data_IF_769295581162
#
_entry.id   IF_769295581162
#
_cell.length_a   1.000
_cell.length_b   1.000
_cell.length_c   1.000
_cell.angle_alpha   90.00
_cell.angle_beta   90.00
_cell.angle_gamma   90.00
#
_symmetry.space_group_name_H-M   'P 1'
#
loop_
_entity.id
_entity.type
_entity.pdbx_description
1 polymer ?
#
# COMPACT_ATOMS: atom_id res chain seq x y z
N UNK A 1 4.96 11.43 0.13
CA UNK A 1 4.98 12.22 -1.34
C UNK A 1 3.53 11.32 -1.87
N UNK A 2 2.92 11.70 -2.25
CA UNK A 2 1.13 10.80 -3.25
C UNK A 2 1.79 10.17 -4.06
N UNK A 3 1.82 8.57 -4.13
CA UNK A 3 1.82 7.75 -5.19
C UNK A 3 1.13 8.38 -6.39
N UNK A 4 0.14 8.84 -6.60
CA UNK A 4 -0.49 9.35 -7.43
C UNK A 4 -0.14 10.49 -8.39
N UNK A 5 0.86 11.20 -7.78
CA UNK A 5 1.51 12.27 -8.28
C UNK A 5 2.97 11.32 -8.77
N UNK A 6 3.45 10.91 -8.38
CA UNK A 6 4.77 9.63 -9.04
C UNK A 6 4.37 9.06 -10.40
N UNK A 7 2.94 8.53 -10.19
CA UNK A 7 2.34 7.85 -11.32
C UNK A 7 2.64 8.41 -12.57
N UNK A 8 2.01 9.67 -12.48
CA UNK A 8 1.33 10.97 -13.29
C UNK A 8 2.59 11.54 -13.72
N UNK A 9 3.86 11.42 -13.25
CA UNK A 9 5.13 12.05 -13.75
C UNK A 9 5.51 10.89 -14.72
N UNK A 10 5.57 9.59 -14.05
CA UNK A 10 6.24 8.50 -14.69
C UNK A 10 5.34 8.35 -16.07
N UNK A 11 4.08 8.57 -16.37
CA UNK A 11 3.31 8.88 -17.00
C UNK A 11 3.72 9.64 -18.57
N UNK A 12 3.85 10.57 -17.76
CA UNK A 12 4.23 12.10 -18.08
C UNK A 12 5.50 11.81 -19.23
N UNK A 13 6.51 11.33 -18.41
CA UNK A 13 7.74 10.77 -18.94
C UNK A 13 7.90 9.78 -20.40
N UNK A 14 6.84 8.98 -20.00
CA UNK A 14 6.10 8.30 -21.32
C UNK A 14 6.11 8.81 -22.23
N UNK A 15 4.74 9.87 -22.51
CA UNK A 15 4.73 10.34 -23.18
C UNK A 15 5.75 11.42 -24.37
N UNK A 16 6.40 12.28 -23.22
CA UNK A 16 7.71 12.67 -23.75
C UNK A 16 8.60 11.34 -24.36
N UNK A 17 8.84 10.63 -23.93
CA UNK A 17 9.41 9.22 -25.06
C UNK A 17 8.92 9.18 -26.35
N UNK A 18 7.75 9.07 -26.34
CA UNK A 18 7.17 8.65 -27.65
C UNK A 18 7.15 10.13 -28.24
N UNK A 19 7.07 11.47 -27.67
CA UNK A 19 7.34 12.58 -28.91
C UNK A 19 9.10 12.64 -29.47
N UNK A 20 10.24 11.65 -28.30
CA UNK A 20 11.61 11.58 -28.78
C UNK A 20 11.60 10.54 -29.91
N UNK A 21 10.55 9.50 -29.87
CA UNK A 21 10.50 8.39 -31.06
C UNK A 21 9.89 9.27 -32.02
N UNK A 22 8.58 9.80 -32.24
CA UNK A 22 8.82 10.65 -33.39
C UNK A 22 9.29 11.43 -34.31
N UNK A 23 10.58 12.11 -33.44
CA UNK A 23 11.59 12.76 -33.61
C UNK A 23 12.90 12.36 -33.68
N UNK A 24 13.28 11.20 -33.53
CA UNK A 24 14.20 10.07 -34.29
C UNK A 24 13.55 10.05 -35.51
N UNK A 25 12.36 9.32 -35.85
CA UNK A 25 12.06 8.83 -37.01
C UNK A 25 11.84 10.28 -38.04
N UNK A 26 11.56 10.99 -37.40
CA UNK A 26 11.52 12.79 -38.20
C UNK A 26 12.40 12.95 -39.04
N UNK A 27 13.86 13.04 -38.25
CA UNK A 27 14.73 13.12 -38.16
C UNK A 27 16.03 12.22 -39.32
N UNK A 28 15.20 10.96 -38.87
CA UNK A 28 15.68 9.83 -39.82
C UNK A 28 15.23 9.99 -41.88
N UNK A 29 13.92 10.55 -41.45
CA UNK A 29 13.18 10.63 -42.77
C UNK A 29 14.07 11.53 -43.60
N UNK A 30 14.10 12.83 -42.49
CA UNK A 30 14.87 13.86 -43.53
C UNK A 30 16.37 13.40 -44.25
N UNK A 31 17.04 13.04 -43.39
CA UNK A 31 18.29 12.26 -43.57
C UNK A 31 18.18 11.79 -45.35
N UNK A 32 17.56 10.64 -44.84
CA UNK A 32 16.77 9.87 -46.39
C UNK A 32 16.28 10.65 -47.49
N UNK A 33 15.36 11.55 -47.06
CA UNK A 33 15.28 12.41 -47.77
C UNK A 33 16.18 13.49 -48.75
N UNK A 34 17.24 13.75 -48.15
CA UNK A 34 18.21 14.75 -48.22
C UNK A 34 19.10 14.40 -49.28
N UNK A 35 19.68 12.67 -48.78
CA UNK A 35 20.05 11.73 -49.39
C UNK A 35 19.51 11.63 -51.01
N UNK A 36 18.20 11.38 -51.10
CA UNK A 36 17.87 11.23 -51.69
C UNK A 36 17.75 12.63 -53.51
N UNK A 37 17.83 13.73 -53.14
CA UNK A 37 18.18 14.86 -53.88
C UNK A 37 19.35 14.64 -54.98
N UNK A 38 19.18 15.48 -56.48
CA UNK A 38 19.99 15.01 -57.31
C UNK A 38 21.50 15.39 -56.74
N UNK A 39 21.46 16.66 -55.28
CA UNK A 39 23.01 17.04 -54.98
C UNK A 39 22.43 17.37 -53.76
N UNK A 40 22.74 16.09 -53.02
CA UNK A 40 22.49 15.92 -51.46
C UNK A 40 23.63 16.84 -50.56
N UNK A 41 22.74 17.56 -49.63
CA UNK A 41 23.90 18.67 -49.04
C UNK A 41 24.28 17.51 -47.37
N UNK A 42 25.48 17.28 -47.26
CA UNK A 42 26.12 16.22 -46.52
C UNK A 42 26.06 16.98 -45.46
N UNK A 43 26.06 17.99 -44.77
CA UNK A 43 26.34 19.04 -44.08
C UNK A 43 24.70 18.48 -43.07
N UNK A 44 23.88 18.65 -43.92
CA UNK A 44 22.14 18.11 -43.51
C UNK A 44 21.64 17.12 -43.32
N UNK A 45 22.54 15.76 -43.93
CA UNK A 45 22.71 14.42 -43.36
C UNK A 45 23.30 14.25 -42.17
N UNK A 46 24.51 14.76 -42.13
CA UNK A 46 25.30 14.68 -41.04
C UNK A 46 24.21 15.29 -39.55
N UNK A 47 23.87 16.19 -39.87
CA UNK A 47 22.93 17.20 -38.51
C UNK A 47 21.95 16.23 -38.35
N UNK A 48 20.90 15.86 -39.86
CA UNK A 48 20.01 14.93 -39.10
C UNK A 48 20.14 13.89 -38.61
N UNK A 49 21.38 13.30 -38.93
CA UNK A 49 22.17 11.66 -38.78
C UNK A 49 22.40 12.01 -37.26
N UNK A 50 22.85 12.72 -36.80
CA UNK A 50 23.46 12.99 -35.00
C UNK A 50 22.10 13.38 -34.34
N UNK A 51 20.94 14.17 -34.77
CA UNK A 51 20.06 14.45 -34.35
C UNK A 51 19.10 13.03 -33.91
N UNK A 52 19.16 11.69 -34.77
CA UNK A 52 18.27 11.03 -34.96
C UNK A 52 18.99 10.19 -33.68
N UNK A 53 20.58 10.17 -34.04
CA UNK A 53 21.36 8.54 -33.00
C UNK A 53 21.21 9.60 -31.49
N UNK A 54 21.41 10.67 -31.39
CA UNK A 54 20.80 11.59 -29.53
C UNK A 54 19.55 11.25 -29.66
N UNK A 55 18.76 11.33 -30.12
CA UNK A 55 17.60 11.50 -29.75
C UNK A 55 17.04 9.66 -29.41
N UNK A 56 17.39 8.74 -30.31
CA UNK A 56 17.48 7.40 -30.32
C UNK A 56 18.18 7.12 -28.63
N UNK A 57 19.66 7.68 -28.66
CA UNK A 57 20.04 7.30 -27.24
C UNK A 57 19.26 7.70 -26.15
N UNK A 58 18.53 8.74 -26.21
CA UNK A 58 17.40 8.98 -25.13
C UNK A 58 16.14 8.47 -24.54
N UNK A 59 15.58 7.93 -26.02
CA UNK A 59 14.64 6.43 -25.77
C UNK A 59 15.08 5.67 -25.58
N UNK A 60 16.52 5.43 -25.31
CA UNK A 60 17.09 4.17 -25.35
C UNK A 60 16.82 3.68 -23.56
N UNK A 61 17.96 5.27 -22.87
CA UNK A 61 17.65 5.26 -21.73
C UNK A 61 16.54 5.69 -20.87
N UNK A 62 15.64 6.55 -21.55
CA UNK A 62 14.55 6.50 -21.00
C UNK A 62 14.07 4.95 -20.88
N UNK A 63 13.53 4.50 -21.96
CA UNK A 63 12.49 3.21 -21.84
C UNK A 63 13.50 2.09 -21.01
N UNK A 64 14.89 2.24 -20.76
CA UNK A 64 15.97 1.18 -19.79
C UNK A 64 15.17 1.35 -18.23
N UNK A 65 15.47 3.25 -17.89
CA UNK A 65 14.72 3.05 -16.68
C UNK A 65 13.08 3.15 -16.38
N UNK A 66 12.81 3.15 -17.31
CA UNK A 66 10.94 2.57 -17.30
C UNK A 66 10.78 1.05 -17.00
N UNK A 67 12.00 0.33 -17.36
CA UNK A 67 11.67 -1.58 -17.92
C UNK A 67 12.23 -1.61 -16.16
N UNK A 68 13.90 -0.95 -16.17
CA UNK A 68 14.07 -1.26 -14.77
C UNK A 68 13.40 -0.94 -13.48
N UNK A 69 12.23 0.00 -13.58
CA UNK A 69 11.42 0.69 -12.42
C UNK A 69 10.26 -0.25 -12.64
N UNK A 70 9.67 -0.85 -13.84
CA UNK A 70 8.45 -1.68 -13.74
C UNK A 70 9.19 -3.35 -13.15
N UNK A 71 10.49 -3.30 -13.50
CA UNK A 71 10.74 -4.99 -13.09
C UNK A 71 10.95 -4.71 -11.07
N UNK A 72 11.58 -3.59 -10.86
CA UNK A 72 11.85 -2.91 -9.38
C UNK A 72 10.23 -3.48 -8.61
N UNK A 73 8.90 -2.84 -9.09
CA UNK A 73 7.68 -2.91 -8.41
C UNK A 73 7.17 -4.12 -8.61
N UNK A 74 7.65 -5.18 -9.82
CA UNK A 74 7.26 -6.17 -10.30
C UNK A 74 7.44 -7.63 -9.38
N UNK A 75 9.05 -7.51 -9.10
CA UNK A 75 9.64 -8.43 -8.63
C UNK A 75 9.81 -7.67 -6.95
N UNK A 76 9.41 -7.88 -6.07
CA UNK A 76 9.47 -8.48 -4.80
C UNK A 76 9.86 -7.16 -3.85
N UNK A 77 8.93 -5.88 -3.75
CA UNK A 77 8.22 -5.42 -2.24
C UNK A 77 7.51 -4.08 -2.03
N UNK A 78 6.45 -4.08 -2.94
CA UNK A 78 5.21 -3.19 -2.79
C UNK A 78 4.90 -3.40 -1.13
N UNK A 79 5.26 -2.05 -0.28
CA UNK A 79 4.56 -1.71 0.89
C UNK A 79 4.31 -0.74 1.60
N UNK A 80 5.70 0.33 1.20
CA UNK A 80 5.77 1.23 1.90
C UNK A 80 5.27 2.69 1.17
N UNK A 81 4.41 2.17 -0.20
CA UNK A 81 3.87 3.79 -1.27
C UNK A 81 2.81 2.74 -2.03
N UNK A 82 2.00 1.70 -1.65
CA UNK A 82 0.95 1.28 -2.04
C UNK A 82 -0.35 0.60 -1.11
N UNK A 83 -1.68 0.54 -1.35
CA UNK A 83 -2.69 0.42 -1.10
C UNK A 83 -2.39 -0.93 0.37
N UNK A 84 -1.55 -1.78 -0.53
CA UNK A 84 -1.05 -3.00 0.24
C UNK A 84 -0.54 -2.55 1.81
N UNK A 85 0.23 -0.84 1.86
CA UNK A 85 0.61 -0.68 3.26
C UNK A 85 -0.77 -0.25 4.42
N UNK A 86 -1.70 0.28 3.38
CA UNK A 86 -3.20 0.56 4.32
C UNK A 86 -4.08 -0.51 4.17
N UNK A 87 -4.05 -1.41 3.31
CA UNK A 87 -4.75 -3.03 3.47
C UNK A 87 -4.30 -3.85 5.01
N UNK A 88 -2.60 -3.66 4.80
CA UNK A 88 -2.21 -4.46 5.91
C UNK A 88 -2.45 -3.52 7.61
N UNK A 89 -2.16 -2.15 7.07
CA UNK A 89 -3.00 -1.57 8.49
C UNK A 89 -4.49 -1.95 8.88
N UNK A 90 -5.44 -2.01 8.25
CA UNK A 90 -6.70 -2.26 8.34
C UNK A 90 -6.55 -3.86 9.15
N UNK A 91 -6.10 -4.73 8.04
CA UNK A 91 -6.11 -6.23 8.54
C UNK A 91 -5.43 -6.15 9.83
N UNK A 92 -4.59 -5.53 10.48
CA UNK A 92 -3.64 -5.58 11.55
C UNK A 92 -5.02 -4.76 12.62
N UNK A 93 -5.67 -3.83 12.14
CA UNK A 93 -6.34 -2.88 12.99
C UNK A 93 -8.04 -3.90 13.58
N UNK A 94 -8.29 -4.94 12.49
CA UNK A 94 -9.44 -6.05 12.51
C UNK A 94 -8.70 -6.98 13.63
N UNK A 95 -7.23 -7.25 13.62
CA UNK A 95 -6.90 -8.41 14.15
C UNK A 95 -6.78 -7.90 15.97
N UNK A 96 -6.19 -6.29 15.74
CA UNK A 96 -6.32 -6.02 16.90
C UNK A 96 -7.59 -5.90 18.06
N UNK A 97 -9.01 -5.50 17.11
CA UNK A 97 -9.97 -5.59 17.76
C UNK A 97 -10.71 -6.61 17.94
N UNK A 98 -10.24 -8.37 17.18
CA UNK A 98 -10.83 -9.23 17.54
C UNK A 98 -10.08 -9.23 18.69
N UNK A 99 -8.75 -9.30 18.89
CA UNK A 99 -8.24 -10.19 19.81
C UNK A 99 -9.01 -9.22 21.26
N UNK A 100 -9.20 -7.78 21.02
CA UNK A 100 -9.79 -6.89 22.32
C UNK A 100 -11.50 -7.20 22.63
N UNK A 101 -11.81 -7.65 21.42
CA UNK A 101 -13.47 -8.58 21.76
C UNK A 101 -13.50 -9.57 22.56
N UNK A 102 -12.49 -10.62 22.42
CA UNK A 102 -12.11 -11.86 22.95
C UNK A 102 -12.15 -11.27 24.54
N UNK A 103 -11.33 -10.57 24.89
CA UNK A 103 -10.74 -10.21 26.34
C UNK A 103 -11.77 -9.49 26.93
N UNK A 104 -12.53 -8.81 26.12
CA UNK A 104 -13.81 -8.30 26.91
C UNK A 104 -14.89 -9.36 26.75
N UNK A 105 -15.23 -10.35 25.89
CA UNK A 105 -15.99 -11.43 26.52
C UNK A 105 -15.59 -12.37 27.43
N UNK A 106 -14.03 -12.69 28.12
CA UNK A 106 -13.63 -13.69 28.88
C UNK A 106 -13.87 -12.84 30.22
N UNK A 107 -14.14 -11.34 30.37
CA UNK A 107 -13.98 -10.61 31.80
C UNK A 107 -15.28 -10.78 31.96
N UNK A 108 -16.24 -10.81 30.99
CA UNK A 108 -17.99 -10.24 31.27
C UNK A 108 -17.82 -12.14 31.73
N UNK A 109 -17.59 -13.07 31.54
CA UNK A 109 -18.04 -14.61 31.57
C UNK A 109 -17.17 -14.61 33.20
N UNK A 110 -15.94 -13.85 33.29
CA UNK A 110 -15.67 -14.05 34.94
C UNK A 110 -16.25 -13.16 35.67
N UNK A 111 -16.94 -11.87 35.19
CA UNK A 111 -17.98 -11.23 36.34
C UNK A 111 -18.90 -11.72 36.53
N UNK A 112 -19.47 -13.12 35.55
CA UNK A 112 -20.82 -13.43 35.67
C UNK A 112 -20.52 -14.44 37.12
N UNK A 113 -19.66 -15.43 36.95
CA UNK A 113 -18.98 -16.45 37.53
C UNK A 113 -19.12 -16.11 38.79
N UNK A 114 -18.60 -14.70 39.38
CA UNK A 114 -17.53 -13.96 40.34
C UNK A 114 -19.68 -13.71 41.20
N UNK A 115 -20.29 -12.81 40.37
CA UNK A 115 -21.86 -12.88 40.80
C UNK A 115 -22.79 -13.40 41.00
N UNK A 116 -22.51 -14.96 40.62
CA UNK A 116 -23.36 -16.24 40.80
C UNK A 116 -22.54 -16.77 42.18
N UNK A 117 -21.06 -17.07 42.66
CA UNK A 117 -20.40 -17.81 43.61
C UNK A 117 -20.96 -16.09 45.16
N UNK A 118 -21.46 -14.64 44.58
CA UNK A 118 -21.05 -13.86 45.47
C UNK A 118 -22.95 -14.13 45.98
N UNK A 119 -23.94 -14.80 45.12
CA UNK A 119 -25.36 -15.03 45.40
C UNK A 119 -25.42 -16.71 46.36
N UNK A 120 -24.45 -17.55 45.68
CA UNK A 120 -24.59 -18.82 46.53
C UNK A 120 -23.94 -18.73 47.78
N UNK A 121 -23.06 -17.59 48.18
CA UNK A 121 -22.46 -17.17 49.50
C UNK A 121 -23.69 -16.32 50.78
N UNK A 122 -23.55 -15.72 49.94
CA UNK A 122 -25.36 -14.82 50.26
C UNK A 122 -26.47 -16.16 50.85
N UNK A 123 -26.62 -17.30 50.17
CA UNK A 123 -27.42 -18.24 50.42
C UNK A 123 -27.33 -19.01 51.36
N UNK A 124 -26.01 -19.45 52.16
CA UNK A 124 -25.58 -20.09 52.58
C UNK A 124 -25.50 -19.53 54.25
N UNK A 125 -25.15 -17.76 54.30
CA UNK A 125 -25.07 -17.47 55.29
C UNK A 125 -26.59 -17.01 55.77
N UNK A 126 -27.59 -17.51 55.05
CA UNK A 126 -29.55 -16.96 55.61
C UNK A 126 -30.17 -18.73 55.84
N UNK A 127 -29.28 -19.38 55.71
CA UNK A 127 -29.49 -20.98 56.53
C UNK A 127 -29.21 -21.64 57.72
N UNK A 128 -28.15 -20.49 58.01
CA UNK A 128 -27.70 -20.45 59.42
C UNK A 128 -27.90 -19.92 60.78
N UNK A 129 -29.30 -19.41 60.82
CA UNK A 129 -29.73 -19.32 61.65
C UNK A 129 -30.89 -19.75 62.07
N UNK A 130 -31.56 -20.98 62.95
CA UNK A 130 -32.07 -21.57 63.71
C UNK A 130 -31.86 -21.06 65.31
N UNK A 131 -32.42 -20.21 65.99
CA UNK A 131 -32.64 -20.26 67.74
C UNK A 131 -31.79 -19.21 68.41
N UNK A 132 -33.34 -18.25 68.22
CA UNK A 132 -33.35 -17.52 69.63
C UNK A 132 -34.92 -17.35 69.92
N UNK A 133 -35.21 -18.18 70.71
CA UNK A 133 -36.16 -17.56 72.24
C UNK A 133 -37.06 -18.70 72.50
N UNK A 134 -36.59 -18.62 73.86
CA UNK A 134 -37.19 -18.49 75.39
C UNK A 134 -36.88 -18.47 76.60
N UNK A 135 -36.46 -17.28 77.19
CA UNK A 135 -37.81 -16.88 78.32
C UNK A 135 -36.92 -16.59 79.11
N UNK A 136 -36.61 -15.66 79.76
CA UNK A 136 -36.78 -14.99 81.21
C UNK A 136 -37.49 -15.74 82.15
N UNK A 137 -37.38 -15.91 83.55
CA UNK A 137 -36.24 -14.75 84.80
C UNK A 137 -36.61 -15.47 86.25
N UNK A 138 -36.04 -14.69 87.11
CA UNK A 138 -35.15 -15.31 88.17
C UNK A 138 -36.41 -16.09 89.14
N UNK A 139 -35.80 -16.60 90.64
CA UNK A 139 -35.04 -15.79 91.57
C UNK A 139 -33.82 -16.75 92.00
#
# INVERSE_FOLDING_TARGET
MNSLTTLKMKLKELEDIEKDVATALQSAGQACLELSREKPSMKQVESNTSTFLKTLQNVESGLTKHIIYLTQVSTVQPHEGSCYAAQKVFHMALHRLEHARSRMNELERMRLVHQQQDAMQQQQQQQQDPNVSSATAPP
#
